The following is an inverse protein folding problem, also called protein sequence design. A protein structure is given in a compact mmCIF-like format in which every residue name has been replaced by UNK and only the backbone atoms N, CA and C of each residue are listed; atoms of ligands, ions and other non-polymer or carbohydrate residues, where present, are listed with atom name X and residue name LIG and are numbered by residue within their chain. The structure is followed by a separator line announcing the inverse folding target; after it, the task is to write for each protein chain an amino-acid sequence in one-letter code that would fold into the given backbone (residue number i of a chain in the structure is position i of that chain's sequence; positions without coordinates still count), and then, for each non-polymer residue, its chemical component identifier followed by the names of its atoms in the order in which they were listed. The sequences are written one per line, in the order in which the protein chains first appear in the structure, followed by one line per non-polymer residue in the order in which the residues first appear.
data_IF_493551671952
#
_entry.id   IF_493551671952
#
_cell.length_a   1.000
_cell.length_b   1.000
_cell.length_c   1.000
_cell.angle_alpha   90.00
_cell.angle_beta   90.00
_cell.angle_gamma   90.00
#
_symmetry.space_group_name_H-M   'P 1'
#
loop_
_entity.id
_entity.type
_entity.pdbx_description
1 polymer ?
#
# COMPACT_ATOMS: atom_id res chain seq x y z
N UNK A 1 35.95 -14.89 -9.86
CA UNK A 1 34.48 -15.79 -10.34
C UNK A 1 33.47 -15.22 -9.31
N UNK A 2 33.23 -14.31 -9.91
CA UNK A 2 32.32 -13.19 -8.82
C UNK A 2 30.66 -14.02 -8.81
N UNK A 3 30.16 -14.72 -8.09
CA UNK A 3 28.64 -14.73 -7.54
C UNK A 3 28.02 -13.85 -8.14
N UNK A 4 26.79 -13.08 -8.63
CA UNK A 4 26.39 -12.30 -8.93
C UNK A 4 25.16 -12.85 -7.71
N UNK A 5 24.68 -11.93 -6.51
CA UNK A 5 23.68 -12.33 -6.19
C UNK A 5 22.02 -12.07 -6.89
N UNK A 6 21.41 -12.52 -7.68
CA UNK A 6 20.68 -12.30 -8.70
C UNK A 6 19.43 -11.58 -7.29
N UNK A 7 18.80 -10.65 -7.48
CA UNK A 7 17.77 -10.00 -6.81
C UNK A 7 16.29 -10.95 -7.51
N UNK A 8 16.00 -12.15 -6.47
CA UNK A 8 15.22 -12.99 -6.87
C UNK A 8 13.98 -11.89 -6.25
N UNK A 9 13.40 -10.78 -7.21
CA UNK A 9 11.99 -10.43 -6.92
C UNK A 9 10.96 -11.04 -6.50
N UNK A 10 10.60 -11.13 -4.99
CA UNK A 10 9.88 -12.29 -4.95
C UNK A 10 8.38 -11.76 -5.88
N UNK A 11 7.94 -12.91 -6.56
CA UNK A 11 6.56 -12.44 -7.16
C UNK A 11 5.45 -12.59 -6.32
N UNK A 12 5.64 -12.74 -5.15
CA UNK A 12 4.57 -12.60 -3.91
C UNK A 12 4.31 -10.88 -4.02
N UNK A 13 5.85 -10.27 -3.59
CA UNK A 13 5.28 -9.12 -3.11
C UNK A 13 5.10 -8.24 -3.96
N UNK A 14 5.90 -8.29 -5.37
CA UNK A 14 5.16 -7.22 -6.70
C UNK A 14 3.87 -7.96 -6.75
N UNK A 15 3.14 -8.82 -6.85
CA UNK A 15 1.76 -8.60 -6.95
C UNK A 15 0.96 -7.76 -5.87
N UNK A 16 1.35 -7.70 -4.59
CA UNK A 16 0.99 -6.99 -3.64
C UNK A 16 1.01 -5.88 -4.00
N UNK A 17 2.43 -5.54 -4.22
CA UNK A 17 2.35 -3.71 -4.77
C UNK A 17 1.80 -3.40 -5.55
N UNK A 18 1.55 -4.59 -6.52
CA UNK A 18 1.13 -3.77 -7.58
C UNK A 18 -0.80 -3.30 -7.98
N UNK A 19 -1.47 -4.44 -6.04
CA UNK A 19 -2.86 -4.59 -5.63
C UNK A 19 -2.98 -3.09 -5.16
N UNK A 20 -2.40 -2.76 -4.28
CA UNK A 20 -2.30 -1.87 -3.37
C UNK A 20 -1.96 -0.34 -4.19
N UNK A 21 -1.48 -0.47 -5.41
CA UNK A 21 -0.96 0.77 -6.01
C UNK A 21 -2.41 0.58 -6.85
N UNK A 22 -3.41 0.22 -7.67
CA UNK A 22 -4.78 0.28 -8.15
C UNK A 22 -6.02 0.01 -6.88
N UNK A 23 -5.51 0.41 -5.57
CA UNK A 23 -6.71 0.47 -4.79
C UNK A 23 -5.87 1.88 -4.45
N UNK A 24 -5.39 2.67 -4.36
CA UNK A 24 -4.63 3.80 -4.21
C UNK A 24 -4.75 4.45 -5.22
N UNK A 25 -5.04 4.10 -6.19
CA UNK A 25 -5.52 4.78 -7.66
C UNK A 25 -6.78 5.14 -8.14
N UNK A 26 -7.53 4.13 -7.99
CA UNK A 26 -9.13 4.06 -7.40
C UNK A 26 -9.49 4.94 -6.24
N UNK A 27 -8.94 4.89 -5.07
CA UNK A 27 -9.28 5.66 -3.54
C UNK A 27 -9.37 7.26 -3.78
N UNK A 28 -8.01 7.43 -4.47
CA UNK A 28 -7.53 9.31 -4.69
C UNK A 28 -8.25 9.68 -5.85
N UNK A 29 -9.06 9.18 -7.27
CA UNK A 29 -10.28 9.19 -8.14
C UNK A 29 -10.99 9.34 -7.91
N UNK A 30 -12.00 8.20 -6.83
CA UNK A 30 -13.39 8.50 -6.29
C UNK A 30 -13.27 9.82 -5.56
N UNK A 31 -12.21 10.33 -4.78
CA UNK A 31 -12.38 11.50 -3.84
C UNK A 31 -12.42 13.15 -5.25
N UNK A 32 -11.76 12.54 -5.95
CA UNK A 32 -11.86 13.72 -7.22
C UNK A 32 -10.35 14.60 -6.72
N UNK A 33 -9.27 14.47 -5.75
CA UNK A 33 -8.32 14.63 -5.97
C UNK A 33 -7.32 14.34 -7.01
N UNK A 34 -6.70 15.19 -7.59
CA UNK A 34 -6.00 14.90 -8.66
C UNK A 34 -4.56 14.95 -8.21
N UNK A 35 -4.55 14.31 -7.40
CA UNK A 35 -2.90 14.14 -6.37
C UNK A 35 -2.46 13.27 -7.33
N UNK A 36 -1.20 12.76 -7.36
CA UNK A 36 -0.38 11.63 -7.84
C UNK A 36 0.24 10.93 -6.82
N UNK A 37 -0.82 9.99 -6.59
CA UNK A 37 -0.88 8.58 -5.61
C UNK A 37 0.49 7.82 -5.71
N UNK A 38 0.90 7.67 -6.69
CA UNK A 38 2.58 7.78 -6.76
C UNK A 38 3.68 8.08 -5.71
N UNK A 39 3.75 9.30 -6.14
CA UNK A 39 4.19 10.28 -4.85
C UNK A 39 3.64 10.09 -3.26
N UNK A 40 2.95 9.53 -2.98
CA UNK A 40 1.84 9.80 -1.79
C UNK A 40 2.26 8.26 -1.42
N UNK A 41 2.02 7.51 -2.28
CA UNK A 41 2.94 6.05 -2.08
C UNK A 41 4.10 5.46 -1.61
N UNK A 42 4.78 6.75 -2.37
CA UNK A 42 6.53 6.46 -2.06
C UNK A 42 6.96 6.92 -0.67
N UNK A 43 5.84 8.28 0.12
CA UNK A 43 6.28 8.59 0.90
C UNK A 43 5.61 8.04 2.36
N UNK A 44 4.83 6.92 1.53
CA UNK A 44 4.15 6.02 2.78
C UNK A 44 4.01 4.22 3.17
N UNK A 45 5.05 4.45 1.79
CA UNK A 45 5.65 2.92 1.33
C UNK A 45 6.01 1.81 2.53
N UNK A 46 6.78 2.29 3.27
CA UNK A 46 6.98 1.21 4.36
C UNK A 46 5.51 0.99 5.15
N UNK A 47 4.85 2.06 5.78
CA UNK A 47 3.60 1.78 6.06
C UNK A 47 2.45 0.79 5.53
N UNK A 48 2.52 1.14 3.86
CA UNK A 48 1.13 0.07 3.63
C UNK A 48 1.98 -1.38 3.55
N UNK A 49 3.53 -1.26 2.70
CA UNK A 49 3.86 -2.49 3.41
C UNK A 49 3.78 -3.50 4.61
N UNK A 50 4.27 -2.42 5.72
CA UNK A 50 3.77 -3.00 6.94
C UNK A 50 2.60 -3.61 7.37
N UNK A 51 1.42 -3.13 6.52
CA UNK A 51 -0.20 -3.10 6.74
C UNK A 51 -0.55 -4.36 6.15
N UNK A 52 -0.12 -4.27 4.55
CA UNK A 52 -0.25 -5.03 3.93
C UNK A 52 0.29 -6.34 4.26
N UNK A 53 1.50 -6.44 5.04
CA UNK A 53 2.51 -7.61 5.32
C UNK A 53 1.34 -8.66 6.54
N UNK A 54 0.61 -8.02 7.33
CA UNK A 54 -0.55 -8.44 8.80
C UNK A 54 -1.28 -9.00 7.73
N UNK A 55 -2.07 -10.12 8.58
CA UNK A 55 -3.61 -10.67 7.55
C UNK A 55 -4.77 -10.02 8.19
N UNK A 56 -5.57 -10.51 7.88
CA UNK A 56 -6.77 -9.45 7.71
C UNK A 56 -7.55 -9.99 9.43
N UNK A 57 -7.11 -11.52 10.03
CA UNK A 57 -7.53 -11.24 11.67
C UNK A 57 -6.47 -10.01 12.35
N UNK A 58 -5.26 -9.65 11.84
CA UNK A 58 -4.92 -8.94 12.42
C UNK A 58 -4.90 -7.32 12.33
N UNK A 59 -5.46 -7.30 11.26
CA UNK A 59 -6.19 -5.94 10.48
C UNK A 59 -7.42 -5.61 11.40
N UNK A 60 -8.27 -6.79 11.11
CA UNK A 60 -9.13 -6.99 12.34
C UNK A 60 -9.58 -6.47 13.36
N UNK A 61 -8.44 -6.69 13.99
CA UNK A 61 -8.12 -6.95 15.72
C UNK A 61 -7.45 -5.21 15.93
N UNK A 62 -7.42 -4.29 15.04
CA UNK A 62 -6.46 -3.57 14.55
C UNK A 62 -7.70 -2.76 14.34
N UNK A 63 -8.79 -3.06 13.87
CA UNK A 63 -10.54 -2.36 13.37
C UNK A 63 -9.99 -1.66 11.82
N UNK A 64 -9.11 -2.14 11.28
CA UNK A 64 -8.68 -1.85 9.60
C UNK A 64 -9.26 -3.04 8.75
N UNK A 65 -9.93 -2.95 7.86
CA UNK A 65 -9.71 -3.77 6.65
C UNK A 65 -8.93 -3.55 5.46
N UNK A 66 -8.78 -4.68 5.19
CA UNK A 66 -7.48 -4.67 3.71
C UNK A 66 -8.28 -3.50 2.85
N UNK A 67 -9.19 -3.53 2.32
CA UNK A 67 -9.90 -2.68 1.56
C UNK A 67 -10.10 -1.01 2.07
N UNK A 68 -9.68 -0.81 3.20
CA UNK A 68 -9.84 -0.07 4.07
C UNK A 68 -8.05 0.78 4.75
N UNK A 69 -7.43 0.08 4.23
CA UNK A 69 -5.71 -0.02 4.46
C UNK A 69 -5.28 1.16 4.07
N UNK A 70 -6.04 2.12 2.53
CA UNK A 70 -5.21 3.25 2.26
C UNK A 70 -6.11 4.53 3.00
N UNK A 71 -7.90 4.39 3.24
CA UNK A 71 -8.21 4.97 4.25
C UNK A 71 -7.74 5.05 5.35
N UNK A 72 -6.93 4.57 6.29
CA UNK A 72 -6.10 4.02 7.11
C UNK A 72 -5.12 5.41 7.57
N UNK A 73 -4.51 4.94 6.13
CA UNK A 73 -3.10 5.48 6.26
C UNK A 73 -2.84 6.65 5.81
N UNK A 74 -3.88 7.36 4.98
CA UNK A 74 -4.10 8.42 4.40
C UNK A 74 -5.42 9.65 5.22
N UNK A 75 -5.76 8.89 6.40
CA UNK A 75 -6.49 9.93 7.26
C UNK A 75 -6.28 11.01 7.57
N UNK A 76 -4.83 11.29 7.68
CA UNK A 76 -4.42 12.57 7.89
C UNK A 76 -4.46 13.73 6.80
N UNK A 77 -4.42 13.11 5.61
CA UNK A 77 -4.99 13.56 4.62
C UNK A 77 -6.40 14.01 4.23
N UNK A 78 -7.20 13.50 4.61
CA UNK A 78 -8.78 13.46 4.82
C UNK A 78 -9.28 14.06 5.75
N UNK A 79 -8.38 14.00 7.05
CA UNK A 79 -9.08 15.10 7.78
C UNK A 79 -8.93 16.54 7.67
N UNK A 80 -8.12 17.22 6.87
CA UNK A 80 -7.72 18.46 6.62
C UNK A 80 -8.78 18.95 5.93
#
# INVERSE_FOLDING_TARGET
MSLQTSPTIDRTTARTDARIDADLDAFFAGLGMGVNAYELRQARRDRLVALAALSDAELAARGIDRDGIPAHVFSDLLAA
#
